data_IF_080827211498
#
_entry.id   IF_080827211498
#
_cell.length_a   1.000
_cell.length_b   1.000
_cell.length_c   1.000
_cell.angle_alpha   90.00
_cell.angle_beta   90.00
_cell.angle_gamma   90.00
#
_symmetry.space_group_name_H-M   'P 1'
#
loop_
_entity.id
_entity.type
_entity.pdbx_description
1 polymer ?
#
# COMPACT_ATOMS: atom_id res chain seq x y z
N UNK A 1 56.28 9.29 11.92
CA UNK A 1 55.33 8.76 10.81
C UNK A 1 53.58 8.79 11.88
N UNK A 2 53.43 9.52 10.90
CA UNK A 2 51.48 9.83 11.68
C UNK A 2 50.67 8.71 11.42
N UNK A 3 49.57 8.75 12.07
CA UNK A 3 49.47 7.46 12.58
C UNK A 3 47.19 7.96 11.91
N UNK A 4 47.27 7.50 10.58
CA UNK A 4 45.88 7.89 10.05
C UNK A 4 44.91 7.40 10.46
N UNK A 5 44.23 8.27 11.28
CA UNK A 5 42.84 8.18 12.08
C UNK A 5 41.91 7.72 11.22
N UNK A 6 41.56 6.44 10.95
CA UNK A 6 40.88 6.18 10.26
C UNK A 6 38.86 6.92 10.64
N UNK A 7 38.78 7.81 9.68
CA UNK A 7 37.14 8.08 10.12
C UNK A 7 36.19 6.80 10.13
N UNK A 8 35.41 6.44 11.01
CA UNK A 8 34.84 5.41 11.06
C UNK A 8 33.61 6.31 10.19
N UNK A 9 33.08 5.12 9.25
CA UNK A 9 32.15 5.05 8.46
C UNK A 9 30.80 5.78 8.83
N UNK A 10 29.88 6.41 8.83
CA UNK A 10 28.60 7.22 9.13
C UNK A 10 27.71 6.15 9.32
N UNK A 11 27.53 6.20 10.90
CA UNK A 11 26.20 5.26 10.80
C UNK A 11 25.16 5.39 9.74
N UNK A 12 24.65 4.08 9.18
CA UNK A 12 23.61 4.09 8.07
C UNK A 12 22.87 4.76 8.83
N UNK A 13 21.86 6.24 8.31
CA UNK A 13 21.00 6.55 8.12
C UNK A 13 19.28 6.26 8.99
N UNK A 14 19.31 6.49 10.36
CA UNK A 14 18.52 5.95 10.91
C UNK A 14 17.12 5.33 10.17
N UNK A 15 16.36 3.93 9.86
CA UNK A 15 16.07 4.16 9.45
C UNK A 15 14.88 5.30 9.31
N UNK A 16 14.26 5.64 8.13
CA UNK A 16 13.63 7.22 8.33
C UNK A 16 11.61 6.77 8.90
N UNK A 17 11.60 6.16 8.83
CA UNK A 17 10.63 4.51 9.14
C UNK A 17 10.71 3.84 10.33
N UNK A 18 11.25 4.35 11.68
CA UNK A 18 12.01 3.12 12.23
C UNK A 18 10.36 2.57 13.03
N UNK A 19 9.46 2.58 12.78
CA UNK A 19 8.00 1.95 13.36
C UNK A 19 7.30 1.33 11.87
N UNK A 20 7.62 1.13 10.99
CA UNK A 20 7.40 0.80 9.90
C UNK A 20 6.93 -0.54 10.11
N UNK A 21 5.44 -1.22 9.75
CA UNK A 21 5.00 -2.76 9.32
C UNK A 21 5.95 -3.64 7.84
N UNK A 22 6.56 -3.98 8.21
CA UNK A 22 6.86 -5.24 6.96
C UNK A 22 6.23 -5.93 6.46
N UNK A 23 5.73 -5.75 5.21
CA UNK A 23 4.37 -6.58 5.04
C UNK A 23 5.19 -7.23 3.49
N UNK A 24 4.24 -8.39 2.64
CA UNK A 24 4.54 -8.38 1.69
C UNK A 24 3.70 -7.94 0.68
N UNK A 25 3.19 -6.99 0.82
CA UNK A 25 1.93 -6.57 0.02
C UNK A 25 1.67 -4.80 0.05
N UNK A 26 2.96 -4.25 0.45
CA UNK A 26 2.86 -2.83 0.50
C UNK A 26 2.11 -2.33 -0.81
N UNK A 27 2.40 -2.95 -2.10
CA UNK A 27 2.14 -2.22 -3.15
C UNK A 27 0.17 -2.44 -3.26
N UNK A 28 -0.52 -3.39 -2.27
CA UNK A 28 -1.90 -3.52 -2.36
C UNK A 28 -2.42 -1.98 -2.18
N UNK A 29 -1.48 -1.36 -1.28
CA UNK A 29 -2.47 0.38 -0.69
C UNK A 29 -2.30 0.96 -1.98
N UNK A 30 -1.71 1.12 -3.76
CA UNK A 30 -1.62 1.40 -4.74
C UNK A 30 -3.24 1.71 -4.83
N UNK A 31 -3.74 0.24 -4.58
CA UNK A 31 -5.35 -0.03 -4.94
C UNK A 31 -5.86 1.18 -4.31
N UNK A 32 -6.12 1.55 -2.86
CA UNK A 32 -6.83 2.53 -2.47
C UNK A 32 -6.93 4.03 -3.58
N UNK A 33 -6.23 4.36 -4.63
CA UNK A 33 -6.66 5.35 -5.77
C UNK A 33 -8.27 4.66 -6.06
N UNK A 34 -8.28 3.34 -6.63
CA UNK A 34 -9.26 3.18 -7.07
C UNK A 34 -10.33 2.96 -6.01
N UNK A 35 -10.40 2.62 -5.21
CA UNK A 35 -11.17 2.51 -3.96
C UNK A 35 -11.84 4.08 -3.75
N UNK A 36 -11.08 5.16 -3.94
CA UNK A 36 -11.36 6.34 -3.83
C UNK A 36 -12.36 6.81 -5.08
N UNK A 37 -11.71 6.55 -5.94
CA UNK A 37 -12.36 6.66 -7.36
C UNK A 37 -13.34 6.42 -7.58
N UNK A 38 -13.66 5.32 -7.13
CA UNK A 38 -15.17 4.46 -7.60
C UNK A 38 -16.12 3.75 -6.58
N UNK A 39 -15.50 3.78 -5.61
CA UNK A 39 -16.18 3.54 -3.89
C UNK A 39 -16.94 4.99 -3.50
N UNK A 40 -16.74 6.16 -3.74
CA UNK A 40 -17.45 7.30 -3.14
C UNK A 40 -16.87 7.29 -1.96
N UNK A 41 -17.40 8.51 -1.38
CA UNK A 41 -17.02 9.21 0.15
C UNK A 41 -17.11 8.27 0.77
N UNK A 42 -18.04 7.31 1.33
CA UNK A 42 -17.79 6.20 2.40
C UNK A 42 -16.53 5.10 1.73
N UNK A 43 -16.36 5.28 1.00
CA UNK A 43 -15.16 3.88 1.01
C UNK A 43 -13.81 4.32 1.77
N UNK A 44 -13.31 3.33 2.51
CA UNK A 44 -12.50 3.81 3.50
C UNK A 44 -11.31 2.63 3.36
N UNK A 45 -10.38 2.02 4.39
CA UNK A 45 -9.84 1.26 4.53
C UNK A 45 -10.07 -0.21 4.32
N UNK A 46 -11.46 -0.69 5.09
CA UNK A 46 -11.76 -1.70 4.62
C UNK A 46 -12.31 -2.11 3.65
N UNK A 47 -12.55 -1.50 2.38
CA UNK A 47 -12.96 -1.24 1.40
C UNK A 47 -11.60 -1.96 0.51
N UNK A 48 -10.58 -1.04 0.75
CA UNK A 48 -9.67 -1.47 0.56
C UNK A 48 -9.08 -2.96 1.04
N UNK A 49 -8.83 -3.26 1.99
CA UNK A 49 -8.54 -4.61 2.31
C UNK A 49 -9.41 -5.73 1.39
N UNK A 50 -11.27 -5.31 1.43
CA UNK A 50 -11.61 -6.46 0.86
C UNK A 50 -11.51 -6.72 -0.91
N UNK A 51 -11.18 -5.03 -1.35
CA UNK A 51 -10.86 -5.45 -2.86
C UNK A 51 -9.53 -5.49 -3.27
N UNK A 52 -8.48 -5.28 -2.43
CA UNK A 52 -7.31 -5.70 -2.26
C UNK A 52 -7.43 -7.37 -2.49
N UNK A 53 -7.91 -7.87 -1.23
CA UNK A 53 -7.74 -9.13 -1.65
C UNK A 53 -8.66 -9.94 -2.46
N UNK A 54 -9.67 -9.26 -2.71
CA UNK A 54 -10.03 -10.12 -4.22
C UNK A 54 -9.13 -9.66 -5.70
N UNK A 55 -8.26 -9.02 -5.70
CA UNK A 55 -7.72 -9.12 -6.94
C UNK A 55 -6.19 -9.87 -6.58
N UNK A 56 -6.17 -10.21 -5.64
CA UNK A 56 -4.59 -10.99 -4.98
C UNK A 56 -5.31 -12.64 -4.96
N UNK A 57 -6.69 -13.01 -5.01
CA UNK A 57 -6.87 -14.21 -4.98
C UNK A 57 -6.65 -15.57 -5.63
N UNK A 58 -6.39 -15.61 -6.89
CA UNK A 58 -6.01 -16.51 -7.83
C UNK A 58 -4.47 -17.17 -7.32
N UNK A 59 -3.85 -16.95 -6.92
CA UNK A 59 -2.54 -17.05 -6.64
C UNK A 59 -2.41 -18.06 -5.62
N UNK A 60 -1.39 -18.98 -5.73
CA UNK A 60 -0.93 -20.23 -5.15
C UNK A 60 -0.55 -20.29 -3.33
N UNK A 61 -0.61 -19.51 -2.73
CA UNK A 61 -0.41 -19.00 -1.47
C UNK A 61 -1.62 -18.79 -0.32
N UNK A 62 -2.82 -18.82 -0.55
CA UNK A 62 -3.55 -17.84 0.25
C UNK A 62 -3.78 -17.53 1.34
N UNK A 63 -3.44 -18.88 1.92
CA UNK A 63 -3.21 -18.54 3.68
C UNK A 63 -2.32 -17.80 3.89
N UNK A 64 -1.20 -17.35 3.64
CA UNK A 64 -0.31 -16.69 3.94
C UNK A 64 -0.61 -15.21 3.70
N UNK A 65 -1.03 -14.93 2.88
CA UNK A 65 -1.58 -13.49 2.71
C UNK A 65 -2.83 -12.96 3.38
N UNK A 66 -3.13 -13.43 3.59
CA UNK A 66 -4.40 -13.04 4.78
C UNK A 66 -3.77 -13.02 5.99
N UNK A 67 -2.65 -13.31 6.31
CA UNK A 67 -2.57 -13.18 7.89
C UNK A 67 -0.99 -12.06 7.60
N UNK A 68 -0.68 -11.83 6.63
CA UNK A 68 -0.18 -10.61 6.17
C UNK A 68 -0.87 -9.70 7.20
N UNK A 69 0.51 -8.74 7.69
CA UNK A 69 0.17 -7.62 9.08
C UNK A 69 -0.36 -6.39 8.21
N UNK A 70 -0.41 -6.11 7.00
CA UNK A 70 -0.96 -5.22 6.14
C UNK A 70 -2.27 -4.85 6.55
N UNK A 71 -3.25 -6.13 6.44
CA UNK A 71 -4.61 -6.39 6.63
C UNK A 71 -5.21 -5.53 8.13
N UNK A 72 -4.38 -6.26 9.22
CA UNK A 72 -4.78 -6.06 10.65
C UNK A 72 -4.29 -4.09 10.60
N UNK A 73 -3.27 -3.88 10.07
CA UNK A 73 -2.78 -2.48 10.34
C UNK A 73 -4.07 -1.51 9.61
N UNK A 74 -4.56 -1.91 8.32
CA UNK A 74 -5.34 -1.04 7.64
C UNK A 74 -6.69 -1.39 8.43
N UNK A 75 -7.06 -2.39 8.75
CA UNK A 75 -8.30 -2.49 9.91
C UNK A 75 -8.23 -1.48 10.84
N UNK A 76 -7.62 -1.34 11.42
CA UNK A 76 -7.45 -0.17 12.63
C UNK A 76 -7.42 1.24 12.11
N UNK A 77 -7.28 1.47 11.28
CA UNK A 77 -7.09 2.74 10.62
C UNK A 77 -8.93 3.12 10.16
N UNK A 78 -9.42 1.88 10.39
CA UNK A 78 -10.77 2.79 9.92
C UNK A 78 -11.63 2.71 11.35
N UNK A 79 -12.08 4.03 11.71
CA UNK A 79 -12.04 4.60 13.34
C UNK A 79 -13.98 4.09 13.58
N UNK A 80 -14.25 3.95 12.03
CA UNK A 80 -15.76 3.53 12.09
C UNK A 80 -16.33 2.76 10.68
N UNK A 81 -15.51 1.40 10.63
CA UNK A 81 -15.35 0.46 9.34
C UNK A 81 -16.83 0.25 8.63
N UNK A 82 -17.03 0.54 7.75
CA UNK A 82 -18.15 0.61 6.81
C UNK A 82 -18.52 -0.80 7.18
N UNK A 83 -20.13 -0.99 7.07
CA UNK A 83 -20.25 -2.44 7.57
C UNK A 83 -20.35 -3.67 6.53
N UNK A 84 -19.97 -4.69 7.19
CA UNK A 84 -19.39 -5.86 6.15
C UNK A 84 -20.33 -5.95 5.06
N UNK A 85 -19.99 -5.87 4.20
CA UNK A 85 -20.65 -5.97 2.41
C UNK A 85 -21.17 -6.96 2.55
N UNK A 86 -22.10 -8.08 2.49
CA UNK A 86 -22.02 -9.40 2.02
C UNK A 86 -21.84 -9.91 0.33
N UNK A 87 -22.57 -8.64 0.10
CA UNK A 87 -21.96 -8.52 -1.65
C UNK A 87 -20.97 -7.78 -2.23
N UNK A 88 -20.09 -7.94 -3.16
CA UNK A 88 -19.32 -6.98 -4.01
C UNK A 88 -19.73 -6.04 -4.36
N UNK A 89 -19.66 -4.59 -4.00
CA UNK A 89 -20.23 -3.53 -4.64
C UNK A 89 -20.07 -3.57 -6.23
N UNK A 90 -21.00 -3.03 -6.78
CA UNK A 90 -21.16 -2.58 -8.38
C UNK A 90 -19.55 -1.55 -9.05
N UNK A 91 -18.85 -1.02 -8.07
CA UNK A 91 -17.84 -0.09 -8.45
C UNK A 91 -16.85 -1.33 -8.70
N UNK A 92 -16.61 -2.28 -7.50
CA UNK A 92 -15.42 -3.10 -7.99
C UNK A 92 -15.28 -3.75 -9.37
N UNK A 93 -16.58 -3.68 -10.81
CA UNK A 93 -16.04 -3.78 -11.46
C UNK A 93 -15.38 -3.22 -12.79
N UNK A 94 -16.32 -2.02 -12.66
CA UNK A 94 -15.41 -0.63 -13.10
C UNK A 94 -13.61 -0.62 -12.65
N UNK A 95 -13.37 -0.87 -11.14
CA UNK A 95 -12.57 -0.62 -10.89
C UNK A 95 -11.25 -1.70 -11.37
N UNK A 96 -12.01 -2.88 -11.44
CA UNK A 96 -11.73 -4.28 -12.17
C UNK A 96 -11.34 -4.04 -13.73
N UNK A 97 -12.53 -3.47 -14.35
CA UNK A 97 -11.83 -2.89 -15.98
C UNK A 97 -10.89 -1.98 -15.97
N UNK A 98 -11.03 -1.34 -15.07
CA UNK A 98 -9.62 -0.04 -15.25
C UNK A 98 -8.04 -0.94 -15.10
N UNK A 99 -7.95 -1.68 -14.59
CA UNK A 99 -7.19 -2.49 -14.22
C UNK A 99 -6.54 -3.60 -15.45
N UNK A 100 -7.63 -4.26 -15.98
CA UNK A 100 -7.57 -4.96 -17.64
C UNK A 100 -7.21 -3.85 -18.28
N UNK A 101 -7.58 -2.32 -18.54
CA UNK A 101 -7.34 -1.94 -19.82
C UNK A 101 -6.04 -1.12 -19.25
N UNK A 102 -5.53 -1.37 -18.44
CA UNK A 102 -4.11 -0.39 -17.78
C UNK A 102 -3.10 -1.61 -18.24
N UNK A 103 -3.68 -3.09 -18.17
CA UNK A 103 -2.58 -4.22 -18.72
C UNK A 103 -2.14 -4.49 -17.02
N UNK A 104 -2.48 -4.20 -15.83
CA UNK A 104 -2.25 -4.15 -14.32
C UNK A 104 -2.72 -5.62 -14.17
N UNK A 105 -2.12 -6.38 -13.30
CA UNK A 105 -2.32 -8.10 -13.10
C UNK A 105 -1.94 -8.24 -11.49
N UNK A 106 -2.70 -8.85 -10.50
CA UNK A 106 -2.71 -9.06 -9.43
C UNK A 106 -1.20 -9.02 -9.03
N UNK A 107 -0.09 -9.79 -10.07
CA UNK A 107 1.47 -9.60 -9.54
C UNK A 107 1.91 -8.00 -9.96
N UNK A 108 1.29 -6.88 -10.22
CA UNK A 108 1.62 -5.70 -9.95
C UNK A 108 1.41 -5.24 -8.67
N UNK A 109 0.74 -5.83 -7.95
CA UNK A 109 0.27 -5.33 -6.50
C UNK A 109 0.51 -6.41 -5.48
N UNK A 110 1.40 -7.29 -5.91
CA UNK A 110 2.45 -7.99 -4.81
C UNK A 110 3.93 -7.60 -4.39
N UNK A 111 3.63 -6.50 -4.03
CA UNK A 111 5.09 -5.95 -3.86
C UNK A 111 5.31 -5.82 -2.34
N UNK A 112 6.46 -6.54 -1.51
CA UNK A 112 7.45 -6.13 -0.89
C UNK A 112 7.48 -4.51 -0.22
N UNK A 113 7.39 -4.31 1.07
CA UNK A 113 8.12 -3.06 1.50
C UNK A 113 7.22 -3.04 2.83
N UNK A 114 7.38 -2.08 3.13
CA UNK A 114 7.12 -1.19 4.65
C UNK A 114 5.72 -0.15 4.54
N UNK A 115 4.91 -0.32 5.65
CA UNK A 115 3.60 0.47 5.51
C UNK A 115 4.12 1.39 6.82
N UNK A 116 4.24 2.40 7.07
CA UNK A 116 4.39 3.23 8.32
C UNK A 116 3.42 4.30 8.80
N UNK A 117 2.72 4.25 10.05
CA UNK A 117 1.36 4.85 10.33
C UNK A 117 1.74 6.31 11.29
N UNK A 118 1.64 7.37 11.30
CA UNK A 118 1.61 8.37 12.48
C UNK A 118 0.39 8.69 12.75
N UNK A 119 0.54 9.87 13.62
CA UNK A 119 -0.85 10.52 14.09
C UNK A 119 -1.42 11.01 12.65
N UNK A 120 -0.75 11.37 11.33
CA UNK A 120 -1.36 12.25 10.27
C UNK A 120 -1.27 11.30 9.28
N UNK A 121 -0.01 10.62 9.05
CA UNK A 121 0.73 10.00 7.75
C UNK A 121 -0.30 8.53 7.71
N UNK A 122 -0.23 7.98 6.45
CA UNK A 122 0.22 6.63 6.11
C UNK A 122 0.91 6.90 4.62
N UNK A 123 2.59 5.79 5.19
CA UNK A 123 3.56 5.94 4.32
C UNK A 123 3.82 4.85 3.67
N UNK A 124 4.04 4.39 2.68
CA UNK A 124 4.21 2.95 1.93
C UNK A 124 5.50 3.56 1.39
N UNK A 125 5.99 3.00 2.30
CA UNK A 125 7.99 2.40 1.24
C UNK A 125 7.95 1.37 0.74
N UNK A 126 8.62 1.56 -0.50
CA UNK A 126 8.73 0.68 -1.78
C UNK A 126 10.47 0.50 -1.78
N UNK A 127 10.98 -0.18 -2.38
CA UNK A 127 11.94 -0.78 -2.90
C UNK A 127 12.09 0.17 -4.25
N UNK A 128 12.77 0.59 -4.73
CA UNK A 128 12.96 1.05 -6.35
C UNK A 128 13.08 0.04 -7.55
N UNK A 129 13.47 -1.24 -6.69
CA UNK A 129 13.04 -2.50 -7.71
C UNK A 129 11.72 -3.32 -7.58
N UNK A 130 11.00 -2.26 -6.60
CA UNK A 130 9.53 -2.82 -6.72
C UNK A 130 8.45 -2.23 -7.23
N UNK A 131 8.93 -1.08 -7.96
CA UNK A 131 8.60 -0.16 -9.25
C UNK A 131 7.96 -1.47 -10.07
N UNK A 132 6.95 -1.24 -10.35
CA UNK A 132 6.01 -1.35 -11.24
C UNK A 132 5.86 -0.32 -12.73
N UNK A 133 5.86 -0.61 -13.39
CA UNK A 133 6.37 0.86 -14.19
C UNK A 133 4.61 0.67 -15.02
N UNK A 134 3.70 -0.15 -15.39
CA UNK A 134 2.09 -0.23 -15.45
C UNK A 134 1.30 0.59 -14.51
N UNK A 135 1.78 0.22 -13.40
CA UNK A 135 1.32 0.91 -11.68
C UNK A 135 1.78 2.63 -12.16
N UNK A 136 2.85 2.87 -12.01
CA UNK A 136 3.01 4.29 -12.63
C UNK A 136 2.51 5.15 -13.64
N UNK A 137 2.53 4.61 -14.74
CA UNK A 137 1.89 5.08 -16.09
C UNK A 137 -0.04 4.66 -15.65
N UNK A 138 -0.19 4.18 -15.17
CA UNK A 138 -2.00 4.38 -14.76
C UNK A 138 -1.77 5.49 -13.65
N UNK A 139 -0.72 6.05 -12.64
CA UNK A 139 -1.07 7.04 -11.66
C UNK A 139 -1.41 6.61 -10.38
N UNK A 140 -1.42 5.22 -10.29
CA UNK A 140 -2.00 4.37 -9.14
C UNK A 140 -1.04 4.62 -7.44
N UNK A 141 0.00 4.90 -8.09
CA UNK A 141 1.79 5.43 -7.05
C UNK A 141 1.76 6.60 -6.80
N UNK A 142 0.74 7.65 -6.80
CA UNK A 142 0.92 9.03 -6.45
C UNK A 142 0.65 9.12 -5.40
N UNK A 143 0.80 10.18 -4.56
CA UNK A 143 0.64 10.57 -3.44
C UNK A 143 -0.88 11.37 -3.46
N UNK A 144 -1.60 10.15 -2.78
CA UNK A 144 -3.02 10.65 -2.50
C UNK A 144 -3.61 11.81 -1.49
N UNK A 145 -2.58 12.45 -0.89
CA UNK A 145 -2.83 13.56 -0.14
C UNK A 145 -3.69 13.29 0.98
N UNK A 146 -4.51 13.95 1.43
CA UNK A 146 -5.36 13.91 2.64
C UNK A 146 -6.79 12.96 2.02
N UNK A 147 -6.91 12.33 3.03
CA UNK A 147 -7.81 11.27 2.96
C UNK A 147 -8.92 11.07 4.23
N UNK A 148 -9.70 11.67 4.08
CA UNK A 148 -10.93 11.70 4.83
C UNK A 148 -10.98 10.32 5.53
N UNK A 149 -11.34 9.47 5.12
CA UNK A 149 -11.65 7.94 5.66
C UNK A 149 -10.89 7.42 6.14
N UNK A 150 -9.99 7.74 6.19
CA UNK A 150 -8.24 7.34 6.86
C UNK A 150 -8.07 8.29 8.19
N UNK A 151 -8.29 9.82 7.85
CA UNK A 151 -8.01 10.44 8.59
C UNK A 151 -6.66 10.73 8.76
N UNK A 152 -5.71 10.73 7.16
CA UNK A 152 -4.27 10.70 6.96
C UNK A 152 -4.18 10.91 5.94
N UNK A 153 -3.24 11.81 5.63
CA UNK A 153 -2.18 12.08 4.27
C UNK A 153 -1.55 10.78 3.73
N UNK A 154 -1.85 10.55 2.57
CA UNK A 154 -1.64 8.90 2.29
C UNK A 154 -0.22 8.97 1.28
N UNK A 155 1.13 8.88 1.02
CA UNK A 155 2.03 9.18 0.45
C UNK A 155 3.01 7.61 0.26
N UNK A 156 3.89 7.99 -0.83
CA UNK A 156 4.50 6.58 -1.56
C UNK A 156 5.64 7.33 -1.52
N UNK A 157 7.13 6.15 -0.98
CA UNK A 157 8.12 6.85 -1.51
C UNK A 157 8.97 5.75 -1.74
N UNK A 158 9.89 5.70 -2.57
CA UNK A 158 10.36 5.10 -3.27
C UNK A 158 11.72 5.15 -2.95
N UNK A 159 12.36 3.75 -2.48
CA UNK A 159 14.04 4.41 -1.62
C UNK A 159 15.26 3.14 -2.95
N UNK A 160 16.32 3.54 -2.62
CA UNK A 160 17.16 2.85 -3.11
C UNK A 160 17.96 2.02 -1.97
N UNK A 161 18.63 1.35 -2.20
CA UNK A 161 19.45 0.20 -1.05
C UNK A 161 20.54 0.92 -0.47
#
# INVERSE_FOLDING_TARGET
SAGIRRRGAPAPPSCRWPDGVATRHAGAVQLLRLVLRFGGEDAGAADLGRFAQWVLRDRPRRGRRRRDPLWSLLAALDEAPAPARRRRPPWWDAAAGFLADAGLTPASFERPGLVAVTRTHLDVVLGLEEIDLGVRLAGLDQDLGWVPRLGRVVCFHFEGA
#
